data_IF_487792140280
#
_entry.id   IF_487792140280
#
_cell.length_a   1.000
_cell.length_b   1.000
_cell.length_c   1.000
_cell.angle_alpha   90.00
_cell.angle_beta   90.00
_cell.angle_gamma   90.00
#
_symmetry.space_group_name_H-M   'P 1'
#
loop_
_entity.id
_entity.type
_entity.pdbx_description
1 polymer ?
#
# COMPACT_ATOMS: atom_id res chain seq x y z
N UNK A 1 32.99 -29.14 -16.20
CA UNK A 1 33.66 -29.71 -15.76
C UNK A 1 34.95 -30.29 -16.32
N UNK A 2 36.14 -29.29 -15.67
CA UNK A 2 37.73 -29.67 -16.10
C UNK A 2 37.67 -31.37 -16.02
N UNK A 3 37.72 -32.31 -16.73
CA UNK A 3 38.33 -34.01 -17.08
C UNK A 3 39.88 -33.76 -15.64
N UNK A 4 39.41 -33.84 -14.81
CA UNK A 4 41.00 -34.13 -13.56
C UNK A 4 41.98 -34.86 -14.94
N UNK A 5 42.59 -34.43 -15.70
CA UNK A 5 43.96 -35.24 -16.55
C UNK A 5 44.46 -35.59 -16.20
N UNK A 6 44.98 -35.03 -15.01
CA UNK A 6 46.15 -35.47 -13.76
C UNK A 6 45.74 -36.64 -13.17
N UNK A 7 44.50 -36.89 -13.00
CA UNK A 7 44.03 -38.13 -12.17
C UNK A 7 43.54 -39.74 -12.82
N UNK A 8 43.72 -39.36 -13.85
CA UNK A 8 43.58 -40.59 -15.06
C UNK A 8 44.61 -40.96 -15.58
N UNK A 9 45.55 -40.29 -15.16
CA UNK A 9 47.49 -40.15 -15.59
C UNK A 9 47.82 -40.98 -15.14
N UNK A 10 47.78 -43.07 -16.09
CA UNK A 10 48.68 -44.14 -15.16
C UNK A 10 49.94 -44.05 -15.69
N UNK A 11 50.95 -43.57 -14.38
CA UNK A 11 52.53 -43.01 -14.84
C UNK A 11 53.34 -44.20 -13.77
N UNK A 12 54.14 -44.97 -14.33
CA UNK A 12 54.66 -45.63 -13.29
C UNK A 12 56.19 -44.80 -12.67
N UNK A 13 55.99 -44.43 -11.57
CA UNK A 13 57.72 -44.52 -10.64
C UNK A 13 58.71 -45.74 -10.71
N UNK A 14 59.45 -45.61 -11.19
CA UNK A 14 60.44 -46.53 -11.40
C UNK A 14 61.50 -46.98 -10.28
N UNK A 15 61.42 -47.74 -9.26
CA UNK A 15 62.51 -47.73 -8.81
C UNK A 15 63.95 -47.86 -8.93
N UNK A 16 65.11 -47.76 -8.70
CA UNK A 16 66.54 -47.74 -8.55
C UNK A 16 67.09 -48.93 -9.19
N UNK A 17 67.12 -49.80 -10.44
CA UNK A 17 67.95 -50.99 -10.55
C UNK A 17 67.15 -52.19 -11.06
N UNK A 18 66.38 -51.74 -11.61
CA UNK A 18 65.48 -52.92 -12.71
C UNK A 18 65.59 -52.93 -14.06
N UNK A 19 66.00 -54.32 -14.56
CA UNK A 19 66.09 -53.99 -16.64
C UNK A 19 64.94 -53.90 -16.87
N UNK A 20 64.22 -53.26 -17.92
CA UNK A 20 62.89 -52.54 -18.05
C UNK A 20 62.98 -53.74 -19.66
N UNK A 21 61.87 -54.31 -20.05
CA UNK A 21 61.61 -54.78 -20.88
C UNK A 21 60.73 -54.42 -22.11
N UNK A 22 60.46 -53.01 -21.99
CA UNK A 22 59.81 -52.28 -23.05
C UNK A 22 60.72 -51.09 -22.90
N UNK A 23 60.90 -49.94 -24.21
CA UNK A 23 61.33 -49.04 -24.49
C UNK A 23 60.46 -48.06 -23.66
N UNK A 24 60.87 -46.91 -22.59
CA UNK A 24 59.92 -46.51 -21.99
C UNK A 24 60.13 -44.91 -22.17
N UNK A 25 59.06 -44.31 -22.29
CA UNK A 25 59.31 -42.75 -22.53
C UNK A 25 59.13 -42.24 -21.73
N UNK A 26 59.09 -40.87 -21.41
CA UNK A 26 58.80 -39.74 -20.55
C UNK A 26 57.43 -39.10 -21.35
N UNK A 27 56.37 -39.01 -20.45
CA UNK A 27 55.19 -38.73 -20.99
C UNK A 27 55.51 -37.28 -20.69
N UNK A 28 53.71 -36.28 -21.67
CA UNK A 28 54.12 -34.74 -21.92
C UNK A 28 52.78 -34.30 -20.67
N UNK A 29 53.01 -33.41 -20.64
CA UNK A 29 52.44 -32.79 -19.40
C UNK A 29 51.32 -32.08 -20.61
N UNK A 30 49.85 -31.50 -19.97
CA UNK A 30 48.56 -30.66 -21.05
C UNK A 30 49.38 -29.97 -21.80
N UNK A 31 50.34 -29.26 -21.25
CA UNK A 31 51.00 -28.31 -22.00
C UNK A 31 52.15 -28.40 -23.09
N UNK A 32 52.02 -29.82 -23.32
CA UNK A 32 53.15 -30.27 -24.00
C UNK A 32 54.43 -30.56 -23.57
N UNK A 33 55.26 -30.37 -22.80
CA UNK A 33 55.91 -30.40 -21.43
C UNK A 33 56.22 -31.92 -20.98
N UNK A 34 57.62 -32.46 -21.31
CA UNK A 34 58.20 -33.57 -20.74
C UNK A 34 57.99 -33.58 -19.67
N UNK A 35 57.40 -34.76 -18.80
CA UNK A 35 57.61 -34.88 -17.31
C UNK A 35 58.49 -35.87 -17.14
N UNK A 36 59.93 -35.22 -16.85
CA UNK A 36 61.12 -36.43 -16.72
C UNK A 36 60.80 -37.12 -15.66
N UNK A 37 60.32 -36.98 -14.63
CA UNK A 37 60.19 -38.21 -13.38
C UNK A 37 59.28 -39.14 -13.07
N UNK A 38 58.37 -38.95 -14.44
CA UNK A 38 58.03 -40.20 -14.70
C UNK A 38 57.78 -40.96 -16.45
N UNK A 39 57.57 -42.10 -16.16
CA UNK A 39 57.51 -43.09 -17.34
C UNK A 39 56.35 -43.44 -17.71
N UNK A 40 56.25 -43.74 -19.22
CA UNK A 40 55.07 -44.39 -20.13
C UNK A 40 55.71 -45.44 -21.31
N UNK A 41 54.76 -45.76 -21.90
CA UNK A 41 55.33 -46.66 -23.38
C UNK A 41 54.12 -46.20 -24.33
N UNK A 42 54.98 -46.16 -25.59
CA UNK A 42 53.90 -45.67 -26.86
C UNK A 42 52.90 -46.09 -26.66
N UNK A 43 52.51 -47.67 -26.64
CA UNK A 43 50.89 -48.16 -26.44
C UNK A 43 50.18 -47.31 -25.83
N UNK A 44 50.76 -47.07 -24.18
CA UNK A 44 49.87 -46.64 -23.32
C UNK A 44 49.49 -44.90 -23.36
N UNK A 45 50.35 -44.32 -23.82
CA UNK A 45 49.94 -42.54 -24.06
C UNK A 45 49.05 -42.99 -25.86
N UNK A 46 49.22 -44.05 -26.60
CA UNK A 46 48.05 -43.78 -27.66
C UNK A 46 46.98 -43.92 -27.08
N UNK A 47 46.72 -44.97 -26.30
CA UNK A 47 45.57 -45.01 -25.46
C UNK A 47 44.81 -44.07 -24.77
N UNK A 48 45.54 -43.84 -24.05
CA UNK A 48 45.65 -42.43 -23.27
C UNK A 48 44.94 -41.11 -24.28
N UNK A 49 45.88 -41.26 -25.24
CA UNK A 49 45.15 -39.85 -26.09
C UNK A 49 43.87 -40.13 -27.20
N UNK A 50 43.24 -41.33 -27.17
CA UNK A 50 42.63 -41.86 -27.83
C UNK A 50 41.22 -42.07 -26.53
N UNK A 51 41.73 -42.35 -25.11
CA UNK A 51 40.64 -42.00 -24.03
C UNK A 51 39.91 -40.55 -24.04
N UNK A 52 41.09 -39.42 -23.88
CA UNK A 52 41.17 -38.53 -24.05
C UNK A 52 39.64 -37.39 -25.18
N UNK A 53 40.50 -38.32 -26.19
CA UNK A 53 39.71 -37.76 -27.76
C UNK A 53 37.71 -38.56 -27.37
N UNK A 54 38.11 -39.63 -26.93
CA UNK A 54 36.30 -40.36 -26.43
C UNK A 54 35.74 -39.45 -25.48
N UNK A 55 36.73 -39.05 -24.11
CA UNK A 55 36.03 -38.16 -23.41
C UNK A 55 35.68 -36.68 -23.58
N UNK A 56 36.51 -36.35 -24.46
CA UNK A 56 36.00 -34.73 -25.31
C UNK A 56 34.87 -35.04 -25.86
N UNK A 57 34.47 -35.84 -26.76
CA UNK A 57 33.59 -36.08 -27.76
C UNK A 57 32.15 -36.37 -27.42
N UNK A 58 32.44 -37.03 -25.95
CA UNK A 58 31.49 -37.36 -24.91
C UNK A 58 30.91 -36.11 -24.37
N UNK A 59 31.54 -35.72 -24.03
CA UNK A 59 31.82 -34.46 -22.94
C UNK A 59 30.83 -33.18 -24.31
N UNK A 60 31.35 -33.26 -24.97
CA UNK A 60 30.78 -32.20 -26.40
C UNK A 60 29.11 -32.77 -26.77
N UNK A 61 29.09 -34.22 -26.71
CA UNK A 61 27.66 -34.98 -26.88
C UNK A 61 26.67 -34.46 -25.77
N UNK A 62 27.02 -34.83 -24.75
CA UNK A 62 26.51 -34.28 -23.20
C UNK A 62 25.92 -32.57 -23.55
N UNK A 63 27.17 -31.92 -23.72
CA UNK A 63 26.74 -30.47 -24.02
C UNK A 63 25.65 -30.08 -25.09
N UNK A 64 25.83 -30.73 -25.92
CA UNK A 64 24.94 -30.43 -27.11
C UNK A 64 23.40 -30.70 -26.66
N UNK A 65 23.14 -32.12 -26.40
CA UNK A 65 22.04 -32.69 -25.62
C UNK A 65 21.19 -31.45 -24.46
N UNK A 66 21.89 -31.23 -23.59
CA UNK A 66 21.84 -30.09 -22.66
C UNK A 66 21.82 -28.78 -23.23
N UNK A 67 22.11 -28.40 -24.18
CA UNK A 67 21.99 -27.21 -25.01
C UNK A 67 20.01 -27.34 -25.97
N UNK A 68 19.97 -28.66 -26.54
CA UNK A 68 18.86 -29.32 -26.74
C UNK A 68 17.63 -29.00 -26.00
N UNK A 69 17.85 -29.54 -24.57
CA UNK A 69 17.01 -29.42 -23.76
C UNK A 69 16.50 -28.00 -23.45
N UNK A 70 17.74 -27.39 -23.47
CA UNK A 70 17.49 -25.78 -22.65
C UNK A 70 15.78 -25.07 -23.73
N UNK A 71 17.03 -25.08 -24.94
CA UNK A 71 16.17 -25.10 -25.85
C UNK A 71 14.31 -25.26 -26.02
N UNK A 72 14.36 -26.64 -25.95
CA UNK A 72 13.03 -26.91 -26.23
C UNK A 72 12.26 -26.61 -24.86
N UNK A 73 12.72 -26.33 -23.88
CA UNK A 73 11.87 -25.78 -22.45
C UNK A 73 11.51 -24.34 -22.68
N UNK A 74 12.44 -23.77 -22.77
CA UNK A 74 12.43 -22.10 -23.26
C UNK A 74 11.45 -21.73 -24.52
N UNK A 75 10.89 -22.67 -25.07
CA UNK A 75 10.28 -23.02 -26.41
C UNK A 75 9.00 -23.09 -25.54
N UNK A 76 8.61 -24.27 -25.59
CA UNK A 76 7.57 -25.15 -24.96
C UNK A 76 7.31 -24.87 -23.85
N UNK A 77 7.56 -24.83 -22.17
CA UNK A 77 7.43 -25.25 -21.76
C UNK A 77 7.58 -24.09 -20.46
N UNK A 78 8.40 -22.87 -20.32
CA UNK A 78 8.88 -21.56 -19.74
C UNK A 78 7.95 -20.64 -19.29
N UNK A 79 7.40 -19.97 -20.68
CA UNK A 79 6.49 -19.13 -21.16
C UNK A 79 5.16 -19.77 -19.92
N UNK A 80 4.55 -20.94 -20.32
CA UNK A 80 3.34 -21.66 -19.37
C UNK A 80 4.10 -21.73 -18.02
N UNK A 81 5.39 -21.97 -17.69
CA UNK A 81 5.72 -22.05 -16.42
C UNK A 81 5.81 -20.88 -15.51
N UNK A 82 6.16 -19.62 -16.00
CA UNK A 82 5.97 -18.45 -15.70
C UNK A 82 4.77 -17.89 -15.45
N UNK A 83 4.06 -17.57 -16.46
CA UNK A 83 2.34 -17.55 -16.54
C UNK A 83 1.76 -18.31 -14.71
N UNK A 84 1.80 -19.37 -14.68
CA UNK A 84 1.51 -20.39 -14.07
C UNK A 84 2.18 -19.90 -12.27
N UNK A 85 3.41 -19.76 -12.56
CA UNK A 85 3.86 -18.74 -11.34
C UNK A 85 3.31 -17.89 -11.00
N UNK A 86 3.42 -16.77 -11.97
CA UNK A 86 2.45 -15.71 -11.89
C UNK A 86 1.03 -15.38 -11.39
N UNK A 87 0.49 -16.28 -12.13
CA UNK A 87 -1.23 -16.43 -10.96
C UNK A 87 -0.62 -16.94 -10.06
N UNK A 88 -0.02 -17.75 -9.74
CA UNK A 88 0.07 -18.92 -8.20
C UNK A 88 0.04 -17.53 -6.91
N UNK A 89 1.38 -16.61 -7.37
CA UNK A 89 1.53 -15.29 -6.78
C UNK A 89 0.14 -14.24 -6.98
N UNK A 90 -0.68 -14.20 -7.35
CA UNK A 90 -1.86 -13.56 -7.45
C UNK A 90 -2.49 -14.02 -6.44
N UNK A 91 -2.86 -15.69 -6.99
CA UNK A 91 -3.92 -15.64 -5.61
C UNK A 91 -4.06 -16.09 -4.72
N UNK A 92 -2.24 -16.52 -4.11
CA UNK A 92 -2.34 -16.37 -2.62
C UNK A 92 -1.90 -15.08 -2.20
N UNK A 93 -1.60 -13.62 -2.64
CA UNK A 93 -1.91 -12.71 -2.40
C UNK A 93 -3.32 -12.47 -2.00
N UNK A 94 -4.07 -12.10 -2.97
CA UNK A 94 -5.08 -12.25 -2.93
C UNK A 94 -5.95 -12.84 -1.78
N UNK A 95 -5.53 -14.58 -1.54
CA UNK A 95 -6.02 -14.99 -0.51
C UNK A 95 -5.79 -14.62 0.84
N UNK A 96 -4.55 -14.17 0.69
CA UNK A 96 -3.89 -13.55 1.88
C UNK A 96 -5.02 -12.19 2.22
N UNK A 97 -4.91 -11.28 1.00
CA UNK A 97 -5.64 -9.79 1.31
C UNK A 97 -7.25 -10.12 2.14
N UNK A 98 -7.59 -11.35 1.31
CA UNK A 98 -9.28 -11.28 1.89
C UNK A 98 -9.62 -12.21 2.91
N UNK A 99 -8.74 -12.59 3.79
CA UNK A 99 -8.08 -13.55 5.18
C UNK A 99 -8.18 -12.59 5.80
N UNK A 100 -7.26 -11.57 6.09
CA UNK A 100 -6.74 -10.46 6.92
C UNK A 100 -7.44 -9.47 6.92
N UNK A 101 -7.78 -9.40 5.58
CA UNK A 101 -8.82 -7.53 5.81
C UNK A 101 -10.06 -8.06 6.15
N UNK A 102 -10.36 -8.65 5.40
CA UNK A 102 -12.07 -8.84 5.52
C UNK A 102 -12.60 -10.42 6.57
N UNK A 103 -11.51 -11.36 6.55
CA UNK A 103 -11.81 -12.20 7.81
C UNK A 103 -11.60 -11.76 9.07
N UNK A 104 -10.87 -11.09 9.52
CA UNK A 104 -9.60 -11.14 10.92
C UNK A 104 -10.51 -9.50 10.98
N UNK A 105 -10.29 -8.17 10.26
CA UNK A 105 -10.06 -7.35 10.86
C UNK A 105 -12.03 -6.30 9.93
N UNK A 106 -12.52 -7.23 9.26
CA UNK A 106 -13.88 -6.87 9.17
C UNK A 106 -14.02 -6.25 8.18
N UNK A 107 -12.70 -6.18 7.08
CA UNK A 107 -13.07 -4.69 5.82
C UNK A 107 -14.12 -5.41 4.78
N UNK A 108 -14.94 -4.50 3.96
CA UNK A 108 -15.77 -5.21 3.06
C UNK A 108 -15.37 -4.75 1.39
N UNK A 109 -16.04 -5.55 0.77
CA UNK A 109 -16.05 -5.30 -0.61
C UNK A 109 -16.47 -3.70 -0.95
N UNK A 110 -15.52 -2.81 -1.69
CA UNK A 110 -16.22 -1.68 -2.74
C UNK A 110 -16.62 -1.76 -3.56
N UNK A 111 -18.27 -0.97 -3.69
CA UNK A 111 -19.11 -0.61 -4.94
C UNK A 111 -18.91 0.13 -5.60
N UNK A 112 -18.83 -0.32 -7.02
CA UNK A 112 -18.87 1.05 -7.47
C UNK A 112 -20.38 1.92 -8.35
N UNK A 113 -20.61 2.53 -8.14
CA UNK A 113 -21.90 3.42 -8.41
C UNK A 113 -22.02 4.15 -9.90
N UNK A 114 -21.67 3.40 -10.81
CA UNK A 114 -22.05 3.64 -12.32
C UNK A 114 -21.70 4.92 -12.80
N UNK A 115 -22.58 6.09 -12.74
CA UNK A 115 -22.58 7.46 -13.13
C UNK A 115 -22.47 8.17 -12.46
N UNK A 116 -22.19 7.28 -11.22
CA UNK A 116 -22.82 9.21 -10.03
C UNK A 116 -21.24 9.47 -9.19
N UNK A 117 -20.62 10.35 -9.06
CA UNK A 117 -19.52 10.97 -8.84
C UNK A 117 -19.15 11.01 -7.43
N UNK A 118 -20.30 10.53 -6.42
CA UNK A 118 -20.08 10.82 -4.67
C UNK A 118 -19.58 9.82 -4.49
N UNK A 119 -18.68 9.74 -3.65
CA UNK A 119 -17.80 8.90 -2.10
C UNK A 119 -18.86 8.66 -1.42
N UNK A 120 -19.70 7.37 -1.21
CA UNK A 120 -20.12 7.04 -0.34
C UNK A 120 -19.89 6.19 1.06
N UNK A 121 -19.48 6.70 2.00
CA UNK A 121 -18.73 6.08 3.12
C UNK A 121 -20.03 5.57 4.11
N UNK A 122 -20.02 3.83 4.71
CA UNK A 122 -21.15 3.95 5.43
C UNK A 122 -20.06 3.40 6.69
N UNK A 123 -20.41 3.93 7.90
CA UNK A 123 -19.71 2.94 9.68
C UNK A 123 -18.08 2.55 8.93
N UNK A 124 -17.30 3.75 8.17
CA UNK A 124 -16.10 3.40 8.07
C UNK A 124 -14.89 3.97 9.41
N UNK A 125 -14.07 3.20 9.57
CA UNK A 125 -12.63 3.16 10.38
C UNK A 125 -11.52 3.57 9.28
N UNK A 126 -10.52 4.32 10.67
CA UNK A 126 -9.11 3.52 10.34
C UNK A 126 -8.14 2.49 9.75
N UNK A 127 -8.20 2.58 9.13
CA UNK A 127 -7.63 0.93 8.77
C UNK A 127 -6.25 0.32 9.26
N UNK A 128 -5.71 0.80 10.51
CA UNK A 128 -4.87 0.58 11.49
C UNK A 128 -5.87 -0.05 13.07
N UNK A 129 -6.94 0.17 12.52
CA UNK A 129 -7.81 -0.30 14.14
C UNK A 129 -8.74 -1.40 13.39
N UNK A 130 -9.10 -2.07 14.60
CA UNK A 130 -9.95 -3.42 14.14
C UNK A 130 -11.32 -2.86 14.03
N UNK A 131 -12.23 -3.26 12.73
CA UNK A 131 -13.24 -2.46 12.97
C UNK A 131 -14.55 -3.20 13.65
N UNK A 132 -13.89 -4.43 14.57
CA UNK A 132 -14.97 -5.28 15.22
C UNK A 132 -14.65 -4.71 16.68
N UNK A 133 -13.98 -4.03 17.23
CA UNK A 133 -13.63 -3.99 18.37
C UNK A 133 -14.66 -2.91 18.83
N UNK A 134 -15.49 -2.77 19.83
CA UNK A 134 -16.58 -1.93 20.41
C UNK A 134 -15.92 -0.70 21.03
N UNK A 135 -14.63 -0.62 21.12
CA UNK A 135 -13.59 0.58 21.16
C UNK A 135 -13.35 1.59 19.99
N UNK A 136 -13.52 0.60 18.33
CA UNK A 136 -13.42 1.83 17.28
C UNK A 136 -14.62 2.62 16.99
N UNK A 137 -14.32 4.03 17.01
CA UNK A 137 -15.65 5.03 16.36
C UNK A 137 -15.39 4.86 14.78
N UNK A 138 -16.38 4.49 14.57
CA UNK A 138 -17.05 4.14 13.30
C UNK A 138 -17.85 5.64 12.82
N UNK A 139 -17.18 5.64 11.53
CA UNK A 139 -18.06 7.37 10.95
C UNK A 139 -19.08 7.17 9.57
N UNK A 140 -19.80 8.19 8.97
CA UNK A 140 -20.13 8.07 7.91
C UNK A 140 -20.16 9.46 7.04
N UNK A 141 -19.97 9.21 5.92
CA UNK A 141 -19.44 10.55 5.30
C UNK A 141 -20.13 10.34 3.57
N UNK A 142 -21.01 11.90 2.98
CA UNK A 142 -21.13 11.33 1.79
C UNK A 142 -20.69 12.72 1.32
N UNK A 143 -19.97 12.61 -0.12
CA UNK A 143 -18.76 13.52 -0.02
C UNK A 143 -18.84 13.46 -2.09
N UNK A 144 -19.79 14.17 -2.44
CA UNK A 144 -20.40 14.71 -3.99
C UNK A 144 -20.16 16.49 -4.07
N UNK A 145 -19.21 16.84 -2.98
CA UNK A 145 -18.61 18.32 -3.09
C UNK A 145 -17.50 18.43 -2.69
N UNK A 146 -17.18 19.46 -2.15
CA UNK A 146 -16.19 19.58 -1.08
C UNK A 146 -16.59 20.01 0.10
N UNK A 147 -16.26 19.46 1.55
CA UNK A 147 -16.63 19.45 2.63
C UNK A 147 -15.48 20.21 3.74
N UNK A 148 -16.00 21.20 4.41
CA UNK A 148 -15.10 21.94 5.11
C UNK A 148 -15.04 20.99 6.72
N UNK A 149 -14.11 20.49 6.87
CA UNK A 149 -14.11 19.61 8.28
C UNK A 149 -13.90 20.23 9.29
N UNK A 150 -14.69 21.19 10.35
CA UNK A 150 -13.83 21.85 11.60
C UNK A 150 -13.96 21.04 12.99
N UNK A 151 -13.31 21.32 13.81
CA UNK A 151 -12.87 20.95 15.09
C UNK A 151 -11.75 20.98 15.81
N UNK A 152 -11.82 21.21 16.85
CA UNK A 152 -10.76 21.04 17.92
C UNK A 152 -9.46 20.32 17.56
N UNK A 153 -8.24 20.37 17.72
CA UNK A 153 -7.22 19.56 17.42
C UNK A 153 -7.38 18.44 18.31
N UNK A 154 -6.83 17.47 17.85
CA UNK A 154 -7.11 15.63 18.48
C UNK A 154 -8.59 15.32 18.42
N UNK A 155 -9.38 16.21 17.69
CA UNK A 155 -10.53 15.80 17.32
C UNK A 155 -11.20 14.57 16.31
N UNK A 156 -9.67 14.14 15.77
CA UNK A 156 -9.80 12.57 14.65
C UNK A 156 -10.10 13.67 13.28
N UNK A 157 -9.87 14.93 12.98
CA UNK A 157 -9.75 15.50 11.51
C UNK A 157 -9.09 14.93 10.68
N UNK A 158 -7.22 14.84 11.04
CA UNK A 158 -6.32 14.22 10.32
C UNK A 158 -6.87 12.71 9.81
N UNK A 159 -7.18 12.02 10.84
CA UNK A 159 -7.92 10.42 10.87
C UNK A 159 -8.96 10.35 10.16
N UNK A 160 -9.70 10.96 9.68
CA UNK A 160 -10.77 10.90 8.70
C UNK A 160 -10.32 11.09 7.24
N UNK A 161 -9.30 12.11 7.73
CA UNK A 161 -8.97 12.61 5.79
C UNK A 161 -7.70 11.15 5.44
N UNK A 162 -6.97 10.85 6.23
CA UNK A 162 -6.47 9.17 6.06
C UNK A 162 -7.33 7.92 5.60
N UNK A 163 -8.54 7.96 6.62
CA UNK A 163 -8.98 7.03 6.47
C UNK A 163 -9.55 7.07 5.20
N UNK A 164 -10.51 8.49 4.47
CA UNK A 164 -11.35 8.25 3.34
C UNK A 164 -9.87 8.40 2.28
N UNK A 165 -8.77 8.85 2.30
CA UNK A 165 -7.89 8.55 1.27
C UNK A 165 -7.61 7.12 1.11
N UNK A 166 -7.46 6.53 2.06
CA UNK A 166 -6.86 4.73 2.33
C UNK A 166 -8.14 4.13 1.45
N UNK A 167 -9.34 4.42 1.73
CA UNK A 167 -10.58 4.08 1.62
C UNK A 167 -10.77 3.54 0.01
N UNK A 168 -10.30 5.23 -0.67
CA UNK A 168 -10.61 5.67 -1.78
C UNK A 168 -9.81 4.77 -2.95
N UNK A 169 -8.33 4.84 -2.35
CA UNK A 169 -7.41 4.09 -2.62
C UNK A 169 -7.05 2.85 -2.82
N UNK A 170 -7.86 1.84 -1.66
CA UNK A 170 -7.97 1.08 -1.94
C UNK A 170 -9.42 0.17 -2.70
N UNK A 171 -10.28 1.29 -2.85
CA UNK A 171 -11.13 0.69 -3.93
C UNK A 171 -10.66 0.89 -5.03
N UNK A 172 -10.10 1.94 -5.71
CA UNK A 172 -9.46 1.95 -7.22
C UNK A 172 -8.73 1.02 -7.52
N UNK A 173 -7.83 0.06 -6.49
CA UNK A 173 -7.30 -0.87 -6.61
C UNK A 173 -7.48 -2.25 -6.59
N UNK A 174 -9.49 -2.29 -6.14
CA UNK A 174 -10.52 -3.44 -5.85
C UNK A 174 -9.85 -4.13 -5.11
N UNK A 175 -9.00 -3.56 -4.03
CA UNK A 175 -9.33 -4.50 -2.55
C UNK A 175 -10.31 -4.07 -1.82
N UNK A 176 -10.13 -5.12 -0.50
CA UNK A 176 -11.52 -4.60 0.35
C UNK A 176 -11.20 -3.51 1.01
N UNK A 177 -12.19 -2.69 1.66
CA UNK A 177 -11.88 -1.39 2.45
C UNK A 177 -12.44 -1.46 4.04
N UNK A 178 -11.57 -0.49 4.82
CA UNK A 178 -11.96 -0.70 6.49
C UNK A 178 -13.72 0.48 6.70
N UNK A 179 -14.58 -0.04 5.93
CA UNK A 179 -15.87 0.28 5.95
C UNK A 179 -16.79 -0.89 5.90
N UNK A 180 -18.00 -0.80 6.34
CA UNK A 180 -19.42 -1.53 6.11
C UNK A 180 -19.81 -1.32 5.40
N UNK A 181 -20.31 -0.34 4.64
CA UNK A 181 -20.74 -0.04 3.49
C UNK A 181 -19.44 0.91 2.98
N UNK A 182 -19.26 1.13 1.36
CA UNK A 182 -18.17 1.88 0.56
C UNK A 182 -18.91 1.95 -0.81
N UNK A 183 -19.11 2.83 -1.33
CA UNK A 183 -19.28 3.11 -2.60
C UNK A 183 -18.23 4.34 -2.88
N UNK A 184 -17.08 3.69 -4.37
CA UNK A 184 -16.46 4.82 -4.77
C UNK A 184 -16.39 4.93 -6.22
N UNK A 185 -16.71 5.55 -6.58
CA UNK A 185 -16.46 5.92 -8.35
C UNK A 185 -15.07 5.93 -8.64
N UNK A 186 -15.11 6.33 -9.96
CA UNK A 186 -14.05 6.28 -10.33
C UNK A 186 -12.97 7.96 -10.10
N UNK A 187 -11.96 7.27 -9.40
CA UNK A 187 -10.80 8.83 -8.84
C UNK A 187 -9.64 9.01 -10.07
N UNK A 188 -9.71 9.76 -10.81
CA UNK A 188 -9.05 9.95 -11.61
C UNK A 188 -7.45 10.86 -10.61
N UNK A 189 -7.57 11.60 -9.84
CA UNK A 189 -6.77 11.95 -8.77
C UNK A 189 -7.13 11.33 -7.34
N UNK A 190 -6.11 11.32 -6.49
CA UNK A 190 -6.40 11.41 -5.04
C UNK A 190 -5.29 12.17 -4.42
N UNK A 191 -5.56 13.54 -3.73
CA UNK A 191 -4.57 14.56 -3.68
C UNK A 191 -4.86 14.53 -2.35
N UNK A 192 -4.11 14.55 -1.52
CA UNK A 192 -3.58 14.86 0.09
C UNK A 192 -2.33 15.40 0.11
N UNK A 193 -2.82 16.54 0.82
CA UNK A 193 -2.29 17.41 1.22
C UNK A 193 -2.01 17.30 2.76
N UNK A 194 -1.05 16.90 3.64
CA UNK A 194 -0.92 17.24 4.71
C UNK A 194 0.28 18.05 5.63
N UNK A 195 0.19 18.41 6.81
CA UNK A 195 0.92 19.48 7.06
C UNK A 195 2.27 18.82 6.89
N UNK A 196 3.51 19.55 6.07
CA UNK A 196 4.45 19.18 6.31
C UNK A 196 5.57 19.88 7.18
N UNK A 197 6.79 19.14 8.19
CA UNK A 197 7.73 20.15 8.60
C UNK A 197 9.02 20.63 7.46
N UNK A 198 9.14 22.28 7.91
CA UNK A 198 10.38 22.67 7.32
C UNK A 198 11.27 21.69 6.88
N UNK A 199 11.50 22.37 5.42
CA UNK A 199 12.92 21.39 4.82
C UNK A 199 13.97 22.47 4.94
N UNK A 200 15.12 22.55 6.15
CA UNK A 200 16.13 23.49 5.56
C UNK A 200 16.78 23.22 4.79
N UNK A 201 16.82 21.49 4.54
CA UNK A 201 17.79 21.65 3.24
C UNK A 201 17.67 22.30 1.68
N UNK A 202 16.45 22.96 1.61
CA UNK A 202 15.87 23.60 0.21
C UNK A 202 16.07 24.72 0.23
N UNK A 203 16.26 25.29 1.77
CA UNK A 203 16.26 26.86 1.40
C UNK A 203 14.95 27.21 1.76
N UNK A 204 13.65 27.00 1.60
CA UNK A 204 12.29 27.24 0.99
C UNK A 204 11.88 26.86 2.42
N UNK A 205 10.83 28.28 2.81
CA UNK A 205 9.98 28.10 4.33
C UNK A 205 8.76 27.21 4.03
N UNK A 206 8.09 26.43 5.25
CA UNK A 206 7.23 25.67 5.16
C UNK A 206 6.27 26.18 4.41
N UNK A 207 6.19 27.30 4.50
CA UNK A 207 4.78 28.05 4.06
C UNK A 207 5.19 28.24 2.12
N UNK A 208 6.24 28.69 1.62
CA UNK A 208 6.87 28.62 0.65
C UNK A 208 6.13 26.93 -0.11
N UNK A 209 6.46 25.78 0.39
CA UNK A 209 6.69 24.89 -0.09
C UNK A 209 5.23 24.28 0.09
N UNK A 210 4.03 24.59 0.73
CA UNK A 210 2.89 24.67 0.89
C UNK A 210 2.51 25.50 -0.22
N UNK A 211 1.69 26.04 -0.37
CA UNK A 211 1.86 26.82 -1.24
C UNK A 211 2.35 26.31 -2.84
N UNK A 212 3.69 25.75 -2.97
CA UNK A 212 3.76 25.07 -3.82
C UNK A 212 2.90 23.98 -4.26
N UNK A 213 2.86 23.21 -3.29
CA UNK A 213 1.97 21.62 -3.48
C UNK A 213 0.34 22.35 -3.71
N UNK A 214 -0.03 23.38 -3.22
CA UNK A 214 -1.50 23.90 -3.34
C UNK A 214 -1.61 24.35 -4.57
N UNK A 215 -0.19 24.69 -5.49
CA UNK A 215 -0.35 25.53 -6.96
C UNK A 215 -0.97 24.01 -7.63
N UNK A 216 0.07 22.88 -7.30
CA UNK A 216 0.33 21.79 -8.19
C UNK A 216 -1.69 21.22 -8.02
N UNK A 217 -2.04 21.11 -6.85
CA UNK A 217 -3.54 20.59 -6.60
C UNK A 217 -4.34 21.36 -7.44
N UNK A 218 -4.40 22.57 -7.41
CA UNK A 218 -5.64 23.71 -8.20
C UNK A 218 -4.87 23.78 -9.42
N UNK A 219 -3.85 23.29 -9.81
CA UNK A 219 -3.42 22.98 -11.62
C UNK A 219 -4.33 21.83 -11.95
N UNK A 220 -4.35 20.34 -11.48
CA UNK A 220 -4.40 19.30 -11.80
C UNK A 220 -5.72 18.85 -11.30
N UNK A 221 -6.64 19.49 -10.13
CA UNK A 221 -7.89 18.68 -10.31
C UNK A 221 -8.83 18.79 -11.06
N UNK A 222 -9.85 18.16 -11.28
CA UNK A 222 -10.31 17.80 -11.56
C UNK A 222 -11.71 17.90 -11.26
N UNK A 223 -13.20 17.69 -12.04
CA UNK A 223 -14.47 17.63 -10.91
C UNK A 223 -13.81 15.96 -10.92
N UNK A 224 -13.80 15.32 -11.38
CA UNK A 224 -13.54 13.64 -10.65
C UNK A 224 -12.26 12.74 -9.34
N UNK A 225 -11.95 14.71 -9.04
CA UNK A 225 -10.89 14.28 -7.88
C UNK A 225 -11.06 14.66 -6.85
N UNK A 226 -9.78 13.28 -5.81
CA UNK A 226 -10.51 13.78 -4.51
C UNK A 226 -9.42 14.40 -3.65
N UNK A 227 -9.68 15.94 -3.62
CA UNK A 227 -9.24 16.65 -2.76
C UNK A 227 -8.99 16.60 -1.08
N UNK A 228 -8.40 16.30 -0.84
CA UNK A 228 -8.01 16.42 1.20
C UNK A 228 -7.17 16.94 1.33
N UNK A 229 -7.51 17.93 2.29
CA UNK A 229 -6.11 19.27 2.67
C UNK A 229 -6.41 19.51 3.99
N UNK A 230 -5.50 18.83 5.34
CA UNK A 230 -4.93 19.09 6.28
C UNK A 230 -4.55 20.13 6.68
N UNK A 231 -5.09 20.99 7.56
CA UNK A 231 -4.36 22.35 7.90
C UNK A 231 -4.27 23.40 7.65
N UNK A 232 -4.03 24.13 6.18
CA UNK A 232 -3.90 25.05 5.21
C UNK A 232 -3.54 26.38 6.50
N UNK A 233 -2.19 27.43 5.70
CA UNK A 233 -2.44 28.64 6.47
C UNK A 233 -1.91 28.48 7.85
N UNK A 234 -1.18 27.89 7.96
CA UNK A 234 -0.76 27.59 9.67
C UNK A 234 0.25 28.26 9.74
N UNK A 235 1.41 28.03 8.71
CA UNK A 235 2.67 29.06 8.98
C UNK A 235 2.87 30.05 9.02
N UNK A 236 1.52 31.00 8.63
CA UNK A 236 1.86 32.68 8.52
C UNK A 236 0.40 32.88 9.54
N UNK A 237 0.78 34.83 9.34
CA UNK A 237 -0.30 35.32 9.45
C UNK A 237 -1.79 34.83 10.02
N UNK A 238 -2.28 34.35 11.04
CA UNK A 238 -3.95 34.08 11.09
C UNK A 238 -4.70 34.25 9.81
N UNK A 239 -4.81 35.67 9.75
CA UNK A 239 -5.69 36.20 9.14
C UNK A 239 -5.21 36.33 7.59
N UNK A 240 -4.29 36.30 7.18
CA UNK A 240 -3.58 36.23 5.39
C UNK A 240 -3.46 34.64 5.29
N UNK A 241 -3.61 33.95 6.44
CA UNK A 241 -4.05 32.19 6.13
C UNK A 241 -5.02 32.17 5.55
N UNK A 242 -6.10 32.53 6.53
CA UNK A 242 -7.64 32.43 6.36
C UNK A 242 -8.09 32.81 4.92
N UNK A 243 -7.91 34.18 5.09
CA UNK A 243 -8.06 34.81 3.23
C UNK A 243 -7.24 33.38 2.26
N UNK A 244 -6.39 33.32 2.27
CA UNK A 244 -5.73 32.63 1.25
C UNK A 244 -6.27 31.19 1.18
N UNK A 245 -7.06 30.57 2.29
CA UNK A 245 -7.38 29.25 2.09
C UNK A 245 -8.59 29.18 1.67
N UNK A 246 -9.56 30.69 2.14
CA UNK A 246 -10.74 30.69 1.65
C UNK A 246 -10.91 30.66 0.02
N UNK A 247 -9.94 31.84 -0.61
CA UNK A 247 -9.60 31.53 -1.97
C UNK A 247 -9.55 30.62 -2.70
N UNK A 248 -8.11 29.72 -2.08
CA UNK A 248 -8.00 28.46 -2.46
C UNK A 248 -9.03 27.62 -2.34
N UNK A 249 -10.02 27.19 -1.11
CA UNK A 249 -11.29 26.80 -1.73
C UNK A 249 -12.30 27.40 -2.05
N UNK A 250 -12.60 28.24 -2.75
CA UNK A 250 -13.36 28.77 -3.97
C UNK A 250 -12.60 28.35 -4.93
N UNK A 251 -11.81 28.36 -5.60
CA UNK A 251 -10.81 27.90 -6.92
C UNK A 251 -11.24 26.65 -6.46
N UNK A 252 -11.09 25.37 -5.67
CA UNK A 252 -11.48 24.06 -5.67
C UNK A 252 -13.02 23.59 -5.57
N UNK A 253 -13.86 24.53 -5.27
CA UNK A 253 -15.51 24.53 -5.42
C UNK A 253 -15.71 24.89 -6.84
N UNK A 254 -14.99 25.86 -7.73
CA UNK A 254 -14.93 26.21 -8.81
C UNK A 254 -14.59 25.10 -10.10
N UNK A 255 -13.94 24.13 -9.59
CA UNK A 255 -13.11 22.83 -9.92
C UNK A 255 -14.09 22.03 -10.31
N UNK A 256 -15.42 21.88 -9.44
CA UNK A 256 -16.17 20.93 -9.08
C UNK A 256 -15.57 19.59 -8.49
N UNK A 257 -14.17 19.12 -7.60
CA UNK A 257 -14.03 18.78 -7.06
C UNK A 257 -14.45 18.23 -6.09
N UNK A 258 -14.07 16.79 -5.36
CA UNK A 258 -14.87 16.86 -4.25
C UNK A 258 -13.74 16.25 -2.80
N UNK A 259 -14.39 16.43 -1.77
CA UNK A 259 -13.26 15.79 -0.49
C UNK A 259 -13.30 16.70 0.57
N UNK A 260 -12.51 16.96 1.52
CA UNK A 260 -12.25 17.38 2.48
C UNK A 260 -11.28 18.54 2.54
N UNK A 261 -12.05 19.81 3.19
CA UNK A 261 -10.77 20.38 3.72
C UNK A 261 -11.24 20.16 4.97
N UNK A 262 -9.83 19.99 6.15
CA UNK A 262 -10.00 20.05 7.12
C UNK A 262 -9.26 21.58 8.08
N UNK A 263 -9.60 22.14 8.31
CA UNK A 263 -9.55 23.52 9.11
C UNK A 263 -9.52 23.53 10.82
N UNK A 264 -8.24 24.36 11.28
CA UNK A 264 -8.97 25.14 12.56
C UNK A 264 -9.28 26.48 12.70
N UNK A 265 -8.96 27.19 11.58
CA UNK A 265 -9.09 28.18 11.52
C UNK A 265 -10.78 28.80 11.02
N UNK A 266 -11.29 29.40 12.37
CA UNK A 266 -12.58 29.46 12.45
C UNK A 266 -13.03 30.67 11.29
N UNK A 267 -11.98 31.95 11.34
CA UNK A 267 -12.29 32.88 10.41
C UNK A 267 -12.80 32.77 8.55
N UNK A 268 -12.56 31.15 8.41
CA UNK A 268 -13.13 31.21 7.49
C UNK A 268 -14.66 30.98 7.40
N UNK A 269 -15.27 30.71 8.60
CA UNK A 269 -16.86 30.57 8.61
C UNK A 269 -17.65 31.30 8.71
N UNK A 270 -16.84 32.79 9.12
CA UNK A 270 -16.87 34.31 9.09
C UNK A 270 -16.84 34.93 8.05
N UNK A 271 -16.47 34.15 6.61
CA UNK A 271 -15.58 34.73 5.23
C UNK A 271 -17.04 34.47 4.34
N UNK A 272 -17.48 35.64 3.67
CA UNK A 272 -18.09 35.52 2.78
C UNK A 272 -17.70 35.04 1.63
N UNK A 273 -17.51 33.80 1.30
CA UNK A 273 -17.21 32.79 0.33
C UNK A 273 -17.80 32.34 -0.85
N UNK A 274 -17.34 32.59 -1.69
CA UNK A 274 -18.06 32.13 -3.46
C UNK A 274 -17.70 30.83 -3.45
N UNK A 275 -18.23 29.85 -2.85
CA UNK A 275 -18.29 28.18 -2.74
C UNK A 275 -19.20 27.55 -2.53
N UNK A 276 -20.46 27.99 -3.63
CA UNK A 276 -22.22 27.54 -3.34
C UNK A 276 -22.14 25.73 -3.21
N UNK A 277 -20.97 25.06 -3.35
CA UNK A 277 -21.42 23.67 -3.49
C UNK A 277 -20.89 23.19 -1.98
N UNK A 278 -20.09 23.96 -1.15
CA UNK A 278 -19.43 23.34 -0.05
C UNK A 278 -20.63 23.08 0.75
N UNK A 279 -19.69 22.08 1.31
CA UNK A 279 -20.80 21.39 2.86
C UNK A 279 -19.88 22.04 3.71
N UNK A 280 -20.57 22.16 5.25
CA UNK A 280 -19.89 21.97 6.27
C UNK A 280 -20.20 21.41 7.11
N UNK A 281 -19.26 20.64 7.86
CA UNK A 281 -18.94 19.22 8.53
C UNK A 281 -18.28 19.71 9.95
N UNK A 282 -18.23 18.71 10.48
CA UNK A 282 -17.36 18.54 12.49
C UNK A 282 -17.39 17.54 12.93
N UNK A 283 -16.37 17.68 13.70
CA UNK A 283 -16.03 16.86 14.68
C UNK A 283 -16.44 17.02 15.87
N UNK A 284 -17.55 15.76 16.55
CA UNK A 284 -18.57 16.20 17.26
C UNK A 284 -17.29 16.05 18.98
N UNK A 285 -18.22 16.76 19.98
CA UNK A 285 -17.20 16.97 21.37
C UNK A 285 -18.66 16.50 22.11
N UNK A 286 -18.40 16.41 23.70
CA UNK A 286 -19.42 15.98 24.62
C UNK A 286 -18.40 16.81 25.92
N UNK A 287 -19.68 17.36 26.39
CA UNK A 287 -18.83 18.26 27.86
C UNK A 287 -19.82 17.04 28.84
N UNK A 288 -18.78 16.58 29.70
CA UNK A 288 -18.49 15.77 30.92
C UNK A 288 -18.00 16.53 31.93
N UNK A 289 -18.98 16.54 33.33
CA UNK A 289 -17.89 16.96 34.32
C UNK A 289 -17.13 18.33 34.13
N UNK A 290 -17.99 19.21 33.29
CA UNK A 290 -16.97 20.46 33.03
C UNK A 290 -15.36 20.44 32.26
N UNK A 291 -15.74 19.56 31.64
CA UNK A 291 -14.52 19.01 30.43
C UNK A 291 -14.83 18.78 29.01
N UNK A 292 -14.63 19.49 28.04
CA UNK A 292 -14.68 19.13 26.86
C UNK A 292 -14.14 17.65 26.59
N UNK A 293 -14.75 16.82 25.94
CA UNK A 293 -13.86 15.27 25.07
C UNK A 293 -14.51 15.43 23.91
N UNK A 294 -13.45 15.01 22.70
CA UNK A 294 -13.17 14.67 21.23
C UNK A 294 -14.47 13.65 21.57
N UNK A 295 -15.37 12.93 20.72
CA UNK A 295 -16.19 11.76 20.64
C UNK A 295 -15.41 11.11 19.41
N UNK A 296 -14.87 11.43 18.61
CA UNK A 296 -14.26 11.30 16.92
C UNK A 296 -15.40 11.15 16.02
N UNK A 297 -16.50 11.61 16.15
CA UNK A 297 -18.02 10.96 15.19
C UNK A 297 -17.48 12.55 14.38
N UNK A 298 -17.87 12.39 13.29
CA UNK A 298 -18.13 13.71 12.47
C UNK A 298 -19.88 13.90 12.04
N UNK A 299 -20.36 14.90 11.84
CA UNK A 299 -21.52 15.26 11.92
C UNK A 299 -21.71 16.33 10.91
N UNK A 300 -22.62 16.42 10.44
CA UNK A 300 -22.73 17.95 9.43
C UNK A 300 -23.28 19.70 10.64
N UNK A 301 -22.41 20.43 10.45
CA UNK A 301 -22.74 21.86 10.74
C UNK A 301 -20.74 22.10 11.41
N UNK A 302 -20.97 23.45 12.10
CA UNK A 302 -19.19 23.95 12.38
C UNK A 302 -19.08 24.11 13.76
N UNK A 303 -18.35 23.44 14.14
CA UNK A 303 -17.56 23.20 15.58
C UNK A 303 -16.38 24.94 15.75
N UNK A 304 -16.84 25.53 16.64
CA UNK A 304 -16.49 26.58 17.06
C UNK A 304 -15.60 26.38 18.45
N UNK A 305 -15.69 25.26 19.09
CA UNK A 305 -15.06 24.76 20.21
C UNK A 305 -13.54 24.65 20.05
N UNK A 306 -13.08 24.97 21.21
CA UNK A 306 -11.19 25.15 21.45
C UNK A 306 -11.04 23.89 22.72
N UNK A 307 -10.20 22.74 22.39
CA UNK A 307 -9.54 21.90 23.27
C UNK A 307 -8.56 22.24 23.98
N UNK A 308 -7.99 23.55 23.69
CA UNK A 308 -6.38 24.02 24.19
C UNK A 308 -6.35 24.22 25.33
N UNK A 309 -7.76 24.89 26.13
CA UNK A 309 -7.09 24.62 27.71
C UNK A 309 -7.72 23.55 28.36
N UNK A 310 -8.40 22.38 27.84
CA UNK A 310 -8.36 21.40 28.11
C UNK A 310 -7.35 20.34 28.79
N UNK A 311 -6.54 20.37 26.73
CA UNK A 311 -5.08 19.52 26.44
C UNK A 311 -4.26 20.04 27.77
N UNK A 312 -4.20 21.46 27.83
CA UNK A 312 -3.57 21.82 29.09
C UNK A 312 -3.16 21.57 30.16
N UNK A 313 -4.38 21.49 30.64
CA UNK A 313 -4.53 21.17 31.93
C UNK A 313 -4.49 19.02 32.01
N UNK A 314 -4.90 18.37 31.18
CA UNK A 314 -4.73 17.00 31.26
C UNK A 314 -3.04 16.49 30.85
N UNK A 315 -2.21 17.51 30.29
CA UNK A 315 -0.89 17.46 30.21
C UNK A 315 -0.40 18.07 31.55
N UNK A 316 -0.97 18.29 32.84
CA UNK A 316 -0.17 18.76 34.15
C UNK A 316 0.00 20.24 33.92
N UNK A 317 -0.33 21.24 32.88
CA UNK A 317 0.03 22.26 33.25
C UNK A 317 -0.42 23.34 34.67
N UNK A 318 0.81 23.86 35.07
CA UNK A 318 -0.32 24.47 36.45
C UNK A 318 -1.24 25.14 36.29
N UNK A 319 -2.18 24.99 37.21
CA UNK A 319 -3.55 25.72 37.01
C UNK A 319 -3.55 27.41 37.20
N UNK A 320 -2.55 27.88 37.64
CA UNK A 320 -2.30 29.78 37.58
C UNK A 320 -1.98 29.98 36.16
N UNK A 321 -1.07 28.79 35.46
CA UNK A 321 -1.14 29.30 33.96
C UNK A 321 -2.24 29.28 33.37
N UNK A 322 -2.78 28.13 33.33
CA UNK A 322 -4.06 27.99 32.45
C UNK A 322 -4.99 28.78 32.90
N UNK A 323 -5.61 29.38 34.17
CA UNK A 323 -6.15 30.14 34.58
C UNK A 323 -5.98 31.39 33.73
N UNK A 324 -4.67 31.92 33.76
CA UNK A 324 -4.04 33.30 33.21
C UNK A 324 -4.32 33.01 31.78
N UNK A 325 -4.11 31.85 31.07
CA UNK A 325 -4.68 31.47 29.95
C UNK A 325 -5.79 31.96 29.46
N UNK A 326 -6.94 31.90 30.39
CA UNK A 326 -8.22 31.59 29.78
C UNK A 326 -8.60 33.11 30.29
N UNK A 327 -7.98 33.90 31.39
CA UNK A 327 -8.42 35.19 31.16
C UNK A 327 -7.80 36.29 30.22
N UNK A 328 -6.68 35.88 29.87
CA UNK A 328 -6.16 36.61 28.66
C UNK A 328 -7.22 36.17 27.15
N UNK A 329 -7.16 34.56 27.16
CA UNK A 329 -8.31 34.09 25.78
C UNK A 329 -9.73 35.00 25.59
N UNK A 330 -10.19 35.30 27.43
CA UNK A 330 -11.18 36.23 27.33
C UNK A 330 -11.05 37.82 26.96
N UNK A 331 -10.04 37.82 27.23
CA UNK A 331 -9.97 39.88 27.13
C UNK A 331 -10.02 39.92 25.31
N UNK A 332 -9.09 38.88 24.72
CA UNK A 332 -9.03 38.72 23.35
C UNK A 332 -10.26 38.23 22.50
N UNK A 333 -11.02 37.81 23.06
CA UNK A 333 -12.38 37.31 22.44
C UNK A 333 -13.58 38.97 22.42
N UNK A 334 -13.34 39.36 23.75
CA UNK A 334 -13.99 40.43 23.84
C UNK A 334 -13.25 41.48 22.69
N UNK A 335 -12.25 41.47 22.74
CA UNK A 335 -11.45 43.13 21.65
C UNK A 335 -12.45 42.41 19.94
N UNK A 336 -12.52 41.35 20.00
CA UNK A 336 -12.88 40.90 18.98
C UNK A 336 -14.46 41.16 18.74
N UNK A 337 -15.09 41.03 19.57
CA UNK A 337 -16.64 41.26 19.48
C UNK A 337 -16.78 42.65 19.73
N UNK A 338 -16.04 42.97 20.91
CA UNK A 338 -16.15 44.86 20.06
C UNK A 338 -15.55 45.61 18.87
N UNK A 339 -15.44 44.90 18.40
CA UNK A 339 -15.28 45.22 16.84
C UNK A 339 -16.32 44.86 16.10
N UNK A 340 -16.76 43.48 16.10
CA UNK A 340 -17.82 42.85 15.46
C UNK A 340 -19.53 43.77 15.60
N UNK A 341 -19.42 44.48 16.59
CA UNK A 341 -20.89 45.12 17.37
C UNK A 341 -20.82 46.63 16.55
N UNK A 342 -19.41 46.93 15.71
CA UNK A 342 -19.84 47.72 15.66
C UNK A 342 -20.39 48.17 13.98
N UNK A 343 -20.47 46.38 13.24
CA UNK A 343 -20.89 46.29 12.12
C UNK A 343 -21.67 45.43 11.62
N UNK A 344 -22.43 45.09 12.50
CA UNK A 344 -23.71 43.78 12.16
C UNK A 344 -24.89 43.71 13.16
N UNK A 345 -25.67 44.54 13.35
CA UNK A 345 -26.91 43.96 14.09
C UNK A 345 -27.77 43.30 13.07
N UNK A 346 -27.56 41.96 13.25
CA UNK A 346 -29.30 40.88 12.91
C UNK A 346 -28.78 39.46 13.01
N UNK A 347 -29.87 38.99 14.05
CA UNK A 347 -30.56 38.11 14.21
C UNK A 347 -30.14 36.25 14.48
N UNK A 348 -29.98 36.31 15.54
CA UNK A 348 -30.13 35.03 16.66
C UNK A 348 -30.59 33.61 15.36
N UNK A 349 -29.93 32.58 16.38
CA UNK A 349 -30.14 31.46 15.90
C UNK A 349 -31.24 30.71 16.61
N UNK A 350 -31.66 29.74 16.27
CA UNK A 350 -32.01 28.44 17.51
C UNK A 350 -31.93 27.24 17.16
N UNK A 351 -31.64 27.04 18.31
CA UNK A 351 -31.64 25.75 19.11
C UNK A 351 -31.47 24.48 18.07
N UNK A 352 -30.30 23.42 18.37
CA UNK A 352 -30.25 22.16 18.42
C UNK A 352 -31.61 21.02 18.74
N UNK A 353 -31.55 20.14 17.67
CA UNK A 353 -32.58 18.77 18.00
C UNK A 353 -31.83 17.76 18.11
N UNK A 354 -32.04 17.04 19.12
CA UNK A 354 -31.34 15.43 19.01
C UNK A 354 -32.02 14.67 18.10
N UNK A 355 -31.33 13.82 16.97
CA UNK A 355 -32.27 12.73 16.67
C UNK A 355 -31.61 11.59 17.03
N UNK A 356 -32.81 10.84 17.73
CA UNK A 356 -32.42 9.28 17.25
C UNK A 356 -31.91 8.40 16.14
N UNK A 357 -31.19 7.79 16.29
CA UNK A 357 -30.86 6.94 15.37
C UNK A 357 -31.76 5.33 15.25
N UNK A 358 -32.62 5.20 14.66
CA UNK A 358 -33.13 3.49 14.30
C UNK A 358 -32.60 2.78 13.85
N UNK A 359 -32.07 1.40 14.28
CA UNK A 359 -31.33 0.71 13.34
C UNK A 359 -32.42 -0.11 12.43
N UNK A 360 -32.27 -0.49 11.11
CA UNK A 360 -32.64 -1.62 10.39
C UNK A 360 -31.63 -2.65 10.14
N UNK A 361 -32.48 -4.06 10.81
CA UNK A 361 -31.95 -5.21 10.51
C UNK A 361 -31.96 -5.88 9.08
N UNK A 362 -30.74 -5.98 8.62
CA UNK A 362 -31.00 -6.45 7.22
C UNK A 362 -29.99 -7.29 7.10
N UNK A 363 -29.52 -8.98 7.59
CA UNK A 363 -28.77 -9.81 7.61
C UNK A 363 -29.06 -9.88 5.85
N UNK A 364 -28.11 -10.04 5.17
CA UNK A 364 -27.75 -10.46 3.73
C UNK A 364 -26.56 -11.66 3.99
N UNK A 365 -27.21 -13.15 3.53
CA UNK A 365 -26.31 -14.13 3.52
C UNK A 365 -25.31 -14.11 2.62
N UNK A 366 -23.96 -14.28 3.48
CA UNK A 366 -22.97 -14.25 2.54
C UNK A 366 -22.88 -15.96 2.19
N UNK A 367 -22.80 -16.34 0.92
CA UNK A 367 -22.42 -17.72 0.77
C UNK A 367 -21.08 -17.78 0.76
N UNK A 368 -20.82 -18.62 1.76
CA UNK A 368 -19.80 -19.39 2.39
C UNK A 368 -19.50 -20.90 1.19
N UNK A 369 -20.83 -21.20 0.60
CA UNK A 369 -20.26 -22.42 -0.26
C UNK A 369 -19.16 -21.77 -1.38
N UNK A 370 -19.31 -20.54 -2.15
CA UNK A 370 -18.85 -20.65 -3.06
C UNK A 370 -17.14 -20.30 -2.45
N UNK A 371 -16.78 -19.96 -1.66
CA UNK A 371 -15.35 -19.68 -0.64
C UNK A 371 -14.82 -21.12 -0.32
N UNK A 372 -15.15 -21.90 0.03
CA UNK A 372 -15.01 -23.16 0.53
C UNK A 372 -14.33 -24.23 -0.68
N UNK A 373 -15.44 -23.81 -1.61
CA UNK A 373 -15.28 -24.83 -3.25
C UNK A 373 -13.78 -24.20 -3.82
N UNK A 374 -13.37 -22.95 -3.59
CA UNK A 374 -12.24 -22.47 -4.14
C UNK A 374 -10.98 -23.09 -2.92
N UNK A 375 -11.02 -22.91 -1.91
CA UNK A 375 -10.37 -23.31 -0.81
C UNK A 375 -9.88 -24.78 -0.93
N UNK A 376 -10.82 -26.12 -1.46
CA UNK A 376 -11.13 -27.57 -2.04
C UNK A 376 -10.30 -27.47 -3.20
N UNK A 377 -10.39 -26.93 -3.99
CA UNK A 377 -9.90 -26.77 -5.32
C UNK A 377 -8.25 -26.79 -5.13
N UNK A 378 -7.65 -25.86 -4.35
CA UNK A 378 -6.32 -25.39 -4.40
C UNK A 378 -5.35 -26.10 -3.39
N UNK A 379 -6.37 -26.69 -2.18
CA UNK A 379 -5.72 -27.40 -1.38
C UNK A 379 -5.32 -29.00 -1.73
N UNK A 380 -6.50 -29.48 -2.51
CA UNK A 380 -6.19 -30.86 -2.80
C UNK A 380 -5.82 -31.09 -3.99
N UNK A 381 -4.92 -29.95 -4.80
CA UNK A 381 -4.02 -30.08 -5.70
C UNK A 381 -2.64 -29.74 -5.39
N UNK A 382 -2.47 -29.17 -3.98
CA UNK A 382 -1.57 -29.02 -3.00
C UNK A 382 -0.59 -30.38 -2.40
N UNK A 383 -1.90 -31.27 -2.43
CA UNK A 383 -1.53 -32.50 -1.47
C UNK A 383 -1.23 -33.35 -2.16
N UNK A 384 -2.05 -33.79 -3.76
CA UNK A 384 -1.76 -35.43 -4.08
C UNK A 384 -1.09 -35.11 -5.06
N UNK A 385 0.40 -34.69 -4.97
CA UNK A 385 1.09 -35.13 -5.90
C UNK A 385 2.46 -35.77 -4.64
N UNK A 386 2.05 -37.31 -4.86
CA UNK A 386 2.70 -38.26 -4.48
C UNK A 386 4.31 -38.44 -5.36
N UNK A 387 5.48 -38.53 -4.75
CA UNK A 387 6.98 -38.43 -5.54
C UNK A 387 6.46 -39.60 -6.69
N UNK A 388 6.34 -39.24 -7.77
CA UNK A 388 5.97 -40.47 -8.86
C UNK A 388 7.23 -41.31 -8.99
N UNK A 389 7.12 -42.94 -8.31
CA UNK A 389 8.09 -43.37 -8.72
C UNK A 389 8.52 -44.04 -9.60
N UNK A 390 9.99 -44.00 -10.23
CA UNK A 390 10.38 -44.27 -11.65
C UNK A 390 10.04 -45.97 -11.76
N UNK A 391 9.33 -45.96 -12.00
CA UNK A 391 9.21 -48.10 -12.93
C UNK A 391 10.22 -47.53 -13.92
N UNK A 392 10.93 -48.38 -13.86
CA UNK A 392 11.73 -49.22 -15.37
C UNK A 392 11.03 -50.01 -15.80
N UNK A 393 10.19 -50.10 -17.16
CA UNK A 393 10.32 -50.69 -17.84
C UNK A 393 10.85 -51.05 -18.99
N UNK A 394 11.14 -51.94 -20.00
CA UNK A 394 12.11 -52.12 -20.72
C UNK A 394 10.96 -52.10 -22.18
N UNK A 395 11.88 -51.39 -23.20
CA UNK A 395 10.98 -51.12 -24.45
C UNK A 395 11.44 -52.51 -25.27
N UNK A 396 10.23 -52.94 -25.97
CA UNK A 396 9.90 -53.88 -26.82
C UNK A 396 8.54 -54.02 -27.09
N UNK A 397 8.59 -53.70 -28.35
CA UNK A 397 7.04 -54.48 -29.31
C UNK A 397 5.95 -53.75 -29.50
N UNK A 398 6.26 -52.66 -30.40
CA UNK A 398 4.72 -52.29 -31.24
C UNK A 398 3.19 -52.35 -31.12
N UNK A 399 2.31 -51.84 -31.78
CA UNK A 399 2.22 -50.26 -32.71
C UNK A 399 1.13 -50.43 -32.81
N UNK A 400 1.01 -48.64 -33.61
CA UNK A 400 0.10 -48.55 -34.28
C UNK A 400 -1.67 -48.61 -33.92
N UNK A 401 -2.53 -47.49 -33.73
CA UNK A 401 -3.92 -47.43 -33.94
C UNK A 401 -3.99 -45.51 -34.11
N UNK A 402 -4.40 -44.77 -35.37
CA UNK A 402 -5.50 -43.81 -35.19
C UNK A 402 -6.60 -44.45 -35.31
N UNK A 403 -7.88 -43.19 -34.78
CA UNK A 403 -8.81 -42.83 -35.13
C UNK A 403 -9.71 -42.36 -33.90
N UNK A 404 -10.55 -41.13 -34.37
CA UNK A 404 -11.94 -40.86 -33.77
C UNK A 404 -12.01 -39.61 -33.28
#
# INVERSE_FOLDING_TARGET
MSFDLFNNAVWLRLPSGQNLVHPLIHPKDRNGMVVSNRFSTDKLEAALDEYRLCCSECANAVRDQLRHLSTSLEGESLPPLVGACVLATIASAMVHHVTHAGILNGWNPASERGSDRSIVLRQFWPYWLDGRANSTVTNSIDLDSLVILSGPNMAGKSTVLRSVCSIALLATCGFLVPAKEASVPFVDYIMLRTFSSDSPAEGKSGFAVEMHEMRSVLEDATENSLVLVDELGKGTEMTAGAALAGSILEALDRSGCYGIFATHLHALFDMELDAPNMKEMMMCSEKEEGRVRPTLKVAAGRSLESLAMTVARDCGMPSSVVHRAEELLGRLRDRRNLGKVADGASKANPAFSSAKAAAPDHRVPLDLQGAELVLRSVVSHSLSCEPVRAVTRNPQKAPLAFVG
#
